data_IF_524196113128
#
_entry.id   IF_524196113128
#
_cell.length_a   1.000
_cell.length_b   1.000
_cell.length_c   1.000
_cell.angle_alpha   90.00
_cell.angle_beta   90.00
_cell.angle_gamma   90.00
#
_symmetry.space_group_name_H-M   'P 1'
#
loop_
_entity.id
_entity.type
_entity.pdbx_description
1 polymer ?
#
# COMPACT_ATOMS: atom_id res chain seq x y z
N UNK A 1 17.51 -6.76 -3.90
CA UNK A 1 17.21 -7.02 -5.01
C UNK A 1 16.02 -8.29 -4.88
N UNK A 2 16.77 -9.87 -4.92
CA UNK A 2 16.10 -10.68 -4.41
C UNK A 2 15.20 -11.23 -3.84
N UNK A 3 15.52 -10.40 -1.99
CA UNK A 3 14.30 -10.51 -1.29
C UNK A 3 13.32 -9.90 -1.57
N UNK A 4 13.40 -8.16 -1.99
CA UNK A 4 11.93 -7.23 -1.97
C UNK A 4 10.99 -7.83 -3.34
N UNK A 5 11.85 -8.39 -4.40
CA UNK A 5 11.30 -8.89 -5.13
C UNK A 5 10.26 -10.45 -4.86
N UNK A 6 10.87 -11.55 -4.47
CA UNK A 6 10.16 -12.53 -3.72
C UNK A 6 9.10 -11.88 -2.93
N UNK A 7 9.27 -10.99 -2.23
CA UNK A 7 7.98 -10.57 -1.54
C UNK A 7 6.77 -10.12 -1.84
N UNK A 8 7.17 -9.09 -2.95
CA UNK A 8 5.96 -8.91 -4.38
C UNK A 8 5.82 -9.56 -4.79
N UNK A 9 6.32 -10.59 -5.05
CA UNK A 9 5.90 -12.19 -6.11
C UNK A 9 5.45 -12.42 -4.80
N UNK A 10 5.28 -13.29 -3.22
CA UNK A 10 4.33 -13.47 -2.74
C UNK A 10 3.05 -12.67 -2.85
N UNK A 11 3.63 -11.70 -2.37
CA UNK A 11 2.11 -10.60 -2.22
C UNK A 11 1.09 -10.43 -3.22
N UNK A 12 1.82 -10.31 -4.83
CA UNK A 12 1.17 -10.64 -5.67
C UNK A 12 0.10 -11.87 -5.98
N UNK A 13 0.15 -13.00 -5.13
CA UNK A 13 -0.17 -14.31 -4.91
C UNK A 13 -1.80 -14.07 -4.67
N UNK A 14 -2.15 -12.82 -4.10
CA UNK A 14 -3.55 -12.63 -2.88
C UNK A 14 -4.10 -12.08 -4.31
N UNK A 15 -3.77 -11.73 -5.40
CA UNK A 15 -4.51 -11.02 -6.42
C UNK A 15 -5.70 -11.89 -7.33
N UNK A 16 -4.77 -13.06 -7.57
CA UNK A 16 -5.64 -14.11 -7.93
C UNK A 16 -6.70 -15.08 -6.75
N UNK A 17 -6.11 -14.91 -5.93
CA UNK A 17 -7.03 -14.85 -4.56
C UNK A 17 -8.26 -14.48 -4.56
N UNK A 18 -8.31 -13.06 -4.44
CA UNK A 18 -9.29 -12.19 -4.59
C UNK A 18 -10.32 -12.20 -5.54
N UNK A 19 -9.42 -12.24 -6.93
CA UNK A 19 -10.18 -12.44 -8.10
C UNK A 19 -11.24 -13.27 -7.79
N UNK A 20 -10.61 -15.02 -7.25
CA UNK A 20 -11.60 -16.01 -6.82
C UNK A 20 -12.78 -15.67 -5.91
N UNK A 21 -12.55 -15.11 -5.22
CA UNK A 21 -13.24 -14.77 -4.36
C UNK A 21 -14.47 -13.41 -4.63
N UNK A 22 -14.12 -12.71 -5.22
CA UNK A 22 -14.94 -11.67 -6.04
C UNK A 22 -15.63 -11.94 -7.22
N UNK A 23 -15.74 -13.37 -7.62
CA UNK A 23 -16.25 -14.62 -8.73
C UNK A 23 -17.37 -15.08 -7.77
N UNK A 24 -16.96 -15.52 -6.21
CA UNK A 24 -17.96 -16.21 -5.73
C UNK A 24 -19.05 -15.01 -4.65
N UNK A 25 -19.03 -13.95 -4.68
CA UNK A 25 -19.58 -13.04 -4.36
C UNK A 25 -20.64 -12.68 -5.48
N UNK A 26 -20.21 -12.63 -6.80
CA UNK A 26 -20.88 -12.32 -7.88
C UNK A 26 -21.87 -13.47 -7.71
N UNK A 27 -21.21 -14.79 -7.85
CA UNK A 27 -22.67 -15.74 -7.86
C UNK A 27 -23.50 -15.84 -6.92
N UNK A 28 -23.04 -15.67 -5.73
CA UNK A 28 -23.70 -15.80 -4.64
C UNK A 28 -24.65 -14.57 -4.46
N UNK A 29 -24.35 -13.78 -5.18
CA UNK A 29 -25.22 -12.22 -5.27
C UNK A 29 -26.79 -12.58 -6.41
N UNK A 30 -25.83 -13.27 -7.81
CA UNK A 30 -26.92 -13.32 -8.95
C UNK A 30 -27.57 -14.34 -9.29
N UNK A 31 -26.87 -15.71 -8.48
CA UNK A 31 -27.64 -17.10 -8.34
C UNK A 31 -28.25 -17.51 -7.40
N UNK A 32 -27.52 -16.68 -6.22
CA UNK A 32 -28.58 -17.49 -4.89
C UNK A 32 -29.18 -16.38 -4.42
N UNK A 33 -28.95 -15.16 -4.69
CA UNK A 33 -29.70 -14.21 -3.99
C UNK A 33 -28.96 -13.56 -2.48
N UNK A 34 -27.78 -14.21 -2.40
CA UNK A 34 -27.28 -13.99 -1.04
C UNK A 34 -26.03 -12.84 -1.03
N UNK A 35 -26.51 -11.89 -0.22
CA UNK A 35 -25.62 -11.12 0.06
C UNK A 35 -23.94 -11.33 0.75
N UNK A 36 -23.09 -11.23 0.40
CA UNK A 36 -21.47 -11.64 0.78
C UNK A 36 -20.67 -10.46 1.69
N UNK A 37 -21.71 -9.61 2.41
CA UNK A 37 -21.01 -8.54 2.68
C UNK A 37 -19.42 -8.57 3.62
N UNK A 38 -19.16 -9.63 4.20
CA UNK A 38 -18.26 -10.02 4.92
C UNK A 38 -17.05 -10.68 4.28
N UNK A 39 -17.57 -11.51 2.69
CA UNK A 39 -16.01 -11.44 2.10
C UNK A 39 -15.71 -10.15 1.11
N UNK A 40 -16.43 -9.64 0.72
CA UNK A 40 -16.39 -8.02 0.13
C UNK A 40 -15.60 -7.27 0.59
N UNK A 41 -15.77 -7.24 2.09
CA UNK A 41 -14.87 -6.65 3.04
C UNK A 41 -13.44 -6.98 3.28
N UNK A 42 -13.51 -8.66 3.59
CA UNK A 42 -12.14 -9.42 3.45
C UNK A 42 -11.68 -9.03 2.04
N UNK A 43 -11.90 -9.00 0.66
CA UNK A 43 -11.04 -8.91 -0.60
C UNK A 43 -10.81 -7.08 -0.16
N UNK A 44 -11.89 -6.39 0.21
CA UNK A 44 -11.20 -4.79 0.12
C UNK A 44 -9.53 -4.74 1.30
N UNK A 45 -9.81 -5.51 2.24
CA UNK A 45 -8.48 -5.66 3.17
C UNK A 45 -7.66 -6.24 2.92
N UNK A 46 -7.62 -7.49 1.57
CA UNK A 46 -6.69 -7.73 1.15
C UNK A 46 -5.91 -6.99 0.14
N UNK A 47 -7.07 -6.32 -0.48
CA UNK A 47 -6.46 -5.18 -1.70
C UNK A 47 -5.42 -4.10 -0.66
N UNK A 48 -6.19 -3.48 0.51
CA UNK A 48 -5.15 -2.45 0.73
C UNK A 48 -4.42 -3.37 1.59
N UNK A 49 -3.77 -4.56 1.93
CA UNK A 49 -2.74 -4.75 2.26
C UNK A 49 -1.69 -4.89 1.15
N UNK A 50 -2.39 -5.54 -0.15
CA UNK A 50 -1.06 -5.24 -1.59
C UNK A 50 -0.49 -4.44 -1.93
N UNK A 51 -1.38 -3.14 -1.85
CA UNK A 51 -2.02 -1.95 -2.05
C UNK A 51 -0.66 -0.90 -1.26
N UNK A 52 -0.89 -1.07 -0.28
CA UNK A 52 -0.20 -0.32 0.80
C UNK A 52 1.14 -0.59 0.91
N UNK A 53 1.76 -2.25 1.48
CA UNK A 53 2.95 -2.75 0.83
C UNK A 53 4.17 -2.50 0.13
N UNK A 54 2.94 -2.53 -1.45
CA UNK A 54 3.79 -2.19 -2.80
C UNK A 54 4.11 -0.87 -2.58
N UNK A 55 3.51 0.14 -2.57
CA UNK A 55 3.80 1.19 -2.90
C UNK A 55 5.27 1.64 -2.78
N UNK A 56 6.07 1.46 -1.79
CA UNK A 56 7.33 2.04 -1.86
C UNK A 56 7.99 0.84 -2.55
N UNK A 57 8.07 -0.01 -3.14
CA UNK A 57 8.07 -0.63 -4.13
C UNK A 57 8.50 -0.40 -5.77
N UNK A 58 7.40 0.11 -5.83
CA UNK A 58 6.79 1.01 -6.93
C UNK A 58 7.90 2.20 -7.39
N UNK A 59 8.32 2.85 -6.33
CA UNK A 59 9.08 4.05 -6.17
C UNK A 59 10.55 3.63 -6.36
N UNK A 60 10.69 2.46 -5.84
CA UNK A 60 12.43 2.14 -6.43
C UNK A 60 12.06 1.49 -7.77
N UNK A 61 11.78 1.53 -8.84
CA UNK A 61 11.29 0.79 -9.73
C UNK A 61 11.21 1.85 -10.81
N UNK A 62 10.73 2.93 -10.14
CA UNK A 62 10.17 4.04 -10.92
C UNK A 62 9.26 4.04 -11.76
N UNK A 63 8.07 3.35 -11.42
CA UNK A 63 6.94 2.51 -11.93
C UNK A 63 5.51 3.51 -11.53
N UNK A 64 5.83 4.50 -11.09
CA UNK A 64 5.03 5.73 -10.63
C UNK A 64 4.94 6.65 -11.81
N UNK A 65 3.61 7.09 -12.09
CA UNK A 65 3.56 8.47 -13.09
C UNK A 65 3.96 9.41 -12.43
N UNK A 66 5.01 9.73 -13.17
CA UNK A 66 5.97 11.08 -12.89
C UNK A 66 5.84 11.81 -14.05
N UNK A 67 6.11 13.47 -13.72
CA UNK A 67 6.50 14.50 -15.12
C UNK A 67 7.42 15.25 -15.00
N UNK A 68 8.52 14.52 -16.35
CA UNK A 68 9.46 14.57 -16.23
C UNK A 68 10.00 15.32 -17.60
N UNK A 69 9.81 16.86 -17.23
CA UNK A 69 10.22 17.93 -18.06
C UNK A 69 11.66 18.10 -18.25
N UNK A 70 12.74 18.35 -17.08
CA UNK A 70 13.46 18.49 -17.11
C UNK A 70 14.64 17.49 -16.21
N UNK A 71 13.67 16.39 -16.00
CA UNK A 71 14.44 15.66 -15.35
C UNK A 71 15.13 14.13 -16.58
N UNK A 72 14.24 13.88 -17.41
CA UNK A 72 14.57 13.24 -18.77
C UNK A 72 16.04 13.42 -19.10
N UNK A 73 16.47 14.78 -19.86
CA UNK A 73 17.87 14.46 -20.38
C UNK A 73 19.02 14.67 -19.47
N UNK A 74 18.60 15.05 -18.11
CA UNK A 74 19.34 15.35 -16.90
C UNK A 74 20.84 14.27 -16.86
N UNK A 75 21.77 14.63 -16.22
CA UNK A 75 22.56 13.70 -16.15
C UNK A 75 22.54 13.07 -14.97
N UNK A 76 23.22 11.73 -14.50
CA UNK A 76 23.19 10.77 -13.59
C UNK A 76 22.90 11.33 -12.05
N UNK A 77 23.93 12.19 -12.42
CA UNK A 77 24.10 12.85 -10.82
C UNK A 77 23.49 13.45 -10.75
N UNK A 78 22.99 14.54 -11.18
CA UNK A 78 21.74 15.81 -11.51
C UNK A 78 20.51 14.92 -10.62
N UNK A 79 19.77 13.71 -11.38
CA UNK A 79 18.65 12.75 -10.69
C UNK A 79 18.71 12.17 -9.87
N UNK A 80 20.22 11.90 -9.10
CA UNK A 80 20.25 11.29 -7.51
C UNK A 80 20.48 12.44 -6.84
N UNK A 81 20.64 13.33 -6.89
CA UNK A 81 20.82 14.82 -5.89
C UNK A 81 19.64 15.34 -5.88
N UNK A 82 18.79 14.97 -7.12
CA UNK A 82 17.40 15.77 -7.25
C UNK A 82 16.25 14.80 -6.47
N UNK A 83 16.74 13.62 -6.75
CA UNK A 83 15.74 12.25 -5.65
C UNK A 83 15.99 12.44 -4.60
N UNK A 84 17.01 12.65 -3.97
CA UNK A 84 17.24 12.75 -2.46
C UNK A 84 16.94 14.12 -1.98
N UNK A 85 17.33 15.00 -2.76
CA UNK A 85 17.01 16.05 -2.09
C UNK A 85 14.94 16.35 -2.46
N UNK A 86 13.97 15.68 -3.00
CA UNK A 86 12.61 16.10 -3.06
C UNK A 86 12.44 14.92 -2.32
N UNK A 87 13.26 13.43 -2.19
CA UNK A 87 12.79 12.71 -0.81
C UNK A 87 12.31 13.29 0.09
N UNK A 88 14.10 13.80 0.43
CA UNK A 88 13.59 14.12 2.20
C UNK A 88 12.68 15.33 2.09
N UNK A 89 12.31 16.32 1.15
CA UNK A 89 11.87 17.82 1.17
C UNK A 89 10.30 17.06 0.83
N UNK A 90 9.65 16.31 0.60
CA UNK A 90 8.45 16.15 0.14
C UNK A 90 8.41 14.55 0.51
N UNK A 91 9.26 13.44 0.44
CA UNK A 91 8.74 12.06 0.80
C UNK A 91 8.63 11.85 2.31
N UNK A 92 9.55 12.65 2.74
CA UNK A 92 9.99 12.67 4.40
C UNK A 92 8.75 13.13 4.90
N UNK A 93 8.31 14.13 5.18
CA UNK A 93 7.02 15.05 5.33
C UNK A 93 5.50 13.98 5.58
N UNK A 94 5.48 13.88 3.72
CA UNK A 94 4.66 12.35 3.62
C UNK A 94 4.20 11.36 4.58
N UNK A 95 5.62 10.78 4.58
CA UNK A 95 5.97 9.57 5.67
C UNK A 95 5.36 9.89 7.50
N UNK A 96 5.90 11.31 7.80
CA UNK A 96 5.94 11.31 9.23
C UNK A 96 4.60 11.60 9.27
N UNK A 97 3.74 12.97 8.37
CA UNK A 97 1.98 13.41 8.60
C UNK A 97 1.46 11.64 8.54
N UNK A 98 1.60 11.03 7.65
CA UNK A 98 1.06 9.51 7.68
C UNK A 98 1.28 8.81 8.59
N UNK A 99 2.07 8.46 9.81
CA UNK A 99 2.06 7.97 10.71
C UNK A 99 1.74 8.45 11.85
N UNK A 100 1.81 10.06 11.64
CA UNK A 100 1.08 10.83 12.83
C UNK A 100 -0.23 10.55 12.47
N UNK A 101 -0.98 10.96 12.10
CA UNK A 101 -2.20 10.46 12.15
C UNK A 101 -3.20 9.73 11.94
N UNK A 102 -2.03 8.59 11.15
CA UNK A 102 -2.37 7.36 11.34
C UNK A 102 -2.90 6.52 12.86
N UNK A 103 -1.83 7.27 13.84
CA UNK A 103 -1.65 6.79 14.94
C UNK A 103 -2.77 6.42 16.12
N UNK A 104 -3.33 8.28 15.77
CA UNK A 104 -4.58 8.17 17.14
C UNK A 104 -5.63 6.78 16.20
N UNK A 105 -5.93 7.11 14.73
CA UNK A 105 -6.76 6.83 14.27
C UNK A 105 -6.72 5.07 14.43
N UNK A 106 -5.77 4.49 14.31
CA UNK A 106 -6.07 3.18 14.40
C UNK A 106 -5.92 2.82 16.19
N UNK A 107 -5.11 3.50 17.10
CA UNK A 107 -5.40 3.56 18.79
C UNK A 107 -6.46 2.91 18.99
N UNK A 108 -7.51 4.48 18.25
CA UNK A 108 -8.87 4.64 18.70
C UNK A 108 -9.90 3.50 18.44
N UNK A 109 -8.93 3.07 16.83
CA UNK A 109 -10.42 1.30 16.60
C UNK A 109 -10.05 0.49 17.45
N UNK A 110 -8.78 0.20 18.22
CA UNK A 110 -8.48 -0.55 18.86
C UNK A 110 -8.90 -0.66 20.05
N UNK A 111 -9.25 0.58 20.35
CA UNK A 111 -9.93 0.81 21.81
C UNK A 111 -11.09 0.18 22.02
N UNK A 112 -11.68 1.15 20.99
CA UNK A 112 -13.10 0.45 20.46
C UNK A 112 -13.52 -0.68 20.13
N UNK A 113 -12.60 -1.40 19.78
CA UNK A 113 -12.77 -3.05 19.14
C UNK A 113 -13.60 -2.84 17.87
N UNK A 114 -13.39 -1.72 17.14
CA UNK A 114 -14.33 -1.61 16.26
C UNK A 114 -14.69 -2.34 14.93
N UNK A 115 -16.02 -2.90 14.72
CA UNK A 115 -16.81 -4.02 13.58
C UNK A 115 -17.40 -2.81 13.06
N UNK A 116 -17.41 -4.13 11.72
CA UNK A 116 -18.27 -3.23 10.39
C UNK A 116 -19.58 -2.48 11.01
N UNK A 117 -20.11 -1.66 10.27
CA UNK A 117 -21.64 -1.07 10.58
C UNK A 117 -22.46 -2.04 9.72
N UNK A 118 -22.32 -2.64 8.66
CA UNK A 118 -23.00 -2.93 7.63
C UNK A 118 -23.22 -4.85 7.93
N UNK A 119 -24.41 -4.70 7.31
CA UNK A 119 -24.96 -6.16 7.67
C UNK A 119 -24.33 -7.25 6.95
N UNK A 120 -23.91 -8.71 8.22
CA UNK A 120 -22.92 -9.09 7.70
C UNK A 120 -21.70 -9.04 7.62
N UNK A 121 -20.91 -7.69 8.00
CA UNK A 121 -19.61 -7.67 7.78
C UNK A 121 -18.81 -7.97 8.94
N UNK A 122 -17.66 -7.53 8.62
CA UNK A 122 -16.64 -8.47 9.48
C UNK A 122 -16.40 -7.69 11.08
N UNK A 123 -16.61 -8.56 12.14
CA UNK A 123 -15.84 -8.31 13.27
C UNK A 123 -14.31 -7.43 13.59
N UNK A 124 -13.95 -6.87 12.68
CA UNK A 124 -12.57 -7.07 12.85
C UNK A 124 -11.90 -5.43 11.86
N UNK A 125 -12.76 -4.49 11.96
CA UNK A 125 -11.95 -3.38 11.41
C UNK A 125 -10.84 -2.81 12.01
N UNK A 126 -10.45 -2.77 12.95
CA UNK A 126 -9.41 -2.47 13.46
C UNK A 126 -7.99 -3.10 13.08
N UNK A 127 -8.23 -4.20 12.33
CA UNK A 127 -6.98 -4.98 11.78
C UNK A 127 -6.81 -4.02 11.00
N UNK A 128 -7.95 -3.60 9.82
CA UNK A 128 -7.62 -3.07 8.74
C UNK A 128 -6.94 -1.81 9.12
N UNK A 129 -7.53 -1.20 9.59
CA UNK A 129 -6.86 0.11 10.10
C UNK A 129 -5.97 0.00 10.28
N UNK A 130 -5.14 -0.96 10.99
CA UNK A 130 -3.94 -1.27 10.92
C UNK A 130 -3.07 -1.57 10.11
N UNK A 131 -3.41 -1.82 8.73
CA UNK A 131 -2.71 -2.21 7.78
C UNK A 131 -2.25 -0.96 7.17
N UNK A 132 -2.88 0.50 7.71
CA UNK A 132 -2.85 1.98 6.86
C UNK A 132 -1.13 1.80 7.41
N UNK A 133 -0.67 1.48 8.61
CA UNK A 133 0.56 1.53 8.62
C UNK A 133 2.22 0.56 7.96
N UNK A 134 1.24 -0.25 7.08
CA UNK A 134 2.36 -0.77 5.62
C UNK A 134 2.70 0.50 4.63
N UNK A 135 2.22 1.53 4.52
CA UNK A 135 2.56 2.83 3.74
C UNK A 135 3.20 3.18 4.53
N UNK A 136 3.58 4.14 5.28
CA UNK A 136 4.62 4.65 5.46
C UNK A 136 6.10 3.46 5.72
N UNK A 137 6.01 2.19 6.42
CA UNK A 137 6.93 1.82 6.33
C UNK A 137 7.57 1.63 5.08
N UNK A 138 7.01 0.98 4.10
CA UNK A 138 6.69 0.72 2.61
C UNK A 138 7.67 2.21 2.03
N UNK A 139 7.03 3.48 2.01
CA UNK A 139 7.49 4.44 1.49
C UNK A 139 8.99 4.66 2.03
N UNK A 140 9.01 4.58 3.46
CA UNK A 140 10.58 4.45 4.45
C UNK A 140 11.58 3.54 3.67
N UNK A 141 11.02 2.27 3.29
CA UNK A 141 12.48 1.90 3.03
C UNK A 141 12.54 1.97 1.61
N UNK A 142 11.30 2.73 0.57
CA UNK A 142 11.81 3.21 -0.68
C UNK A 142 12.94 4.67 -0.57
N UNK A 143 12.70 5.58 0.59
CA UNK A 143 13.36 6.50 0.70
C UNK A 143 14.89 6.10 1.45
N UNK A 144 14.91 5.47 2.30
CA UNK A 144 16.39 4.81 2.19
C UNK A 144 17.09 4.32 1.37
N UNK A 145 16.53 3.58 0.45
CA UNK A 145 17.22 2.86 -0.58
C UNK A 145 17.19 3.82 -1.82
N UNK A 146 17.02 5.32 -1.86
CA UNK A 146 17.10 6.47 -2.46
C UNK A 146 18.48 7.29 -1.71
N UNK A 147 18.44 7.26 -0.13
CA UNK A 147 19.31 7.40 -0.13
C UNK A 147 21.22 6.76 -0.22
N UNK A 148 20.74 5.08 -0.36
CA UNK A 148 21.46 4.51 -0.11
C UNK A 148 22.37 4.06 -1.52
N UNK A 149 21.70 3.98 -2.68
CA UNK A 149 22.14 3.94 -3.61
C UNK A 149 22.25 5.24 -4.79
N UNK A 150 23.28 5.44 -5.40
CA UNK A 150 23.93 6.13 -6.64
C UNK A 150 22.97 5.76 -8.15
N UNK A 151 22.96 4.72 -7.99
CA UNK A 151 22.57 4.30 -9.53
C UNK A 151 21.12 4.18 -9.59
N UNK A 152 20.07 4.89 -9.71
CA UNK A 152 18.77 5.21 -10.16
C UNK A 152 19.24 4.44 -11.93
N UNK A 153 18.63 3.57 -12.37
CA UNK A 153 18.94 2.96 -13.87
C UNK A 153 18.52 3.85 -14.19
#
# INVERSE_FOLDING_TARGET
MKIEEKFINLLSLAIPFMVIMMLIVVVSRYVFGIGQTGLQELIMYMHGLVFLASAGYLVTKDEHVRVDIFYRDASKEYKHKLNVILGILFLLPVILVTIFYSFEFVEMSWKISEISTEAGGLKYVYVQKTLIFLLPVSLLFALLRILRTYKWK
#
